data_IF_569797260943
#
_entry.id   IF_569797260943
#
_cell.length_a   1.000
_cell.length_b   1.000
_cell.length_c   1.000
_cell.angle_alpha   90.00
_cell.angle_beta   90.00
_cell.angle_gamma   90.00
#
_symmetry.space_group_name_H-M   'P 1'
#
loop_
_entity.id
_entity.type
_entity.pdbx_description
1 polymer ?
#
# COMPACT_ATOMS: atom_id res chain seq x y z
N UNK A 1 3.08 16.65 30.98
CA UNK A 1 3.84 16.57 29.70
C UNK A 1 2.74 17.23 28.68
N UNK A 2 3.13 18.62 28.48
CA UNK A 2 3.26 19.62 27.49
C UNK A 2 3.60 18.57 26.28
N UNK A 3 2.04 19.33 25.67
CA UNK A 3 2.61 19.23 23.92
C UNK A 3 2.40 20.67 23.40
N UNK A 4 4.21 20.60 23.40
CA UNK A 4 5.05 22.11 22.97
C UNK A 4 4.39 21.73 21.31
N UNK A 5 3.38 22.41 20.95
CA UNK A 5 3.73 22.70 19.38
C UNK A 5 4.79 22.50 18.74
N UNK A 6 4.85 22.88 17.45
CA UNK A 6 5.80 21.72 16.39
C UNK A 6 6.92 22.69 16.75
N UNK A 7 7.89 22.09 17.17
CA UNK A 7 8.97 22.88 17.41
C UNK A 7 9.56 23.58 16.25
N UNK A 8 10.37 24.76 16.61
CA UNK A 8 11.09 25.55 15.77
C UNK A 8 10.97 24.71 14.81
N UNK A 9 10.49 24.64 12.92
CA UNK A 9 10.15 23.87 11.85
C UNK A 9 11.95 22.99 12.04
N UNK A 10 11.14 21.37 11.59
CA UNK A 10 12.14 20.89 10.57
C UNK A 10 12.39 21.47 9.42
N UNK A 11 13.43 22.43 9.19
CA UNK A 11 13.92 22.86 8.15
C UNK A 11 14.39 21.79 6.81
N UNK A 12 12.94 21.96 6.44
CA UNK A 12 13.37 20.43 5.11
C UNK A 12 14.24 21.02 3.81
N UNK A 13 14.92 20.59 3.24
CA UNK A 13 16.05 21.04 2.63
C UNK A 13 14.83 21.14 1.43
N UNK A 14 15.25 21.77 0.20
CA UNK A 14 14.59 22.29 -1.08
C UNK A 14 14.03 21.17 -1.62
N UNK A 15 15.32 19.74 -1.63
CA UNK A 15 15.12 18.85 -2.57
C UNK A 15 14.36 17.74 -1.98
N UNK A 16 13.91 17.70 -0.25
CA UNK A 16 13.33 17.05 0.50
C UNK A 16 11.70 17.14 0.24
N UNK A 17 11.39 18.80 0.38
CA UNK A 17 10.37 19.39 -0.24
C UNK A 17 9.99 19.04 -1.84
N UNK A 18 11.02 18.98 -2.37
CA UNK A 18 10.14 18.61 -3.87
C UNK A 18 9.78 16.87 -4.18
N UNK A 19 10.61 16.29 -3.15
CA UNK A 19 10.08 14.25 -2.93
C UNK A 19 9.02 14.24 -2.48
N UNK A 20 8.68 15.25 -1.45
CA UNK A 20 7.24 15.27 -1.01
C UNK A 20 5.85 15.47 -1.83
N UNK A 21 6.32 17.19 -2.04
CA UNK A 21 5.45 17.52 -3.52
C UNK A 21 5.16 16.56 -4.74
N UNK A 22 6.31 15.60 -5.20
CA UNK A 22 6.26 14.69 -6.26
C UNK A 22 5.60 13.18 -5.79
N UNK A 23 6.09 13.01 -4.25
CA UNK A 23 5.24 11.95 -3.72
C UNK A 23 3.39 12.42 -3.75
N UNK A 24 3.05 13.43 -2.95
CA UNK A 24 2.10 14.43 -3.46
C UNK A 24 0.65 14.43 -4.49
N UNK A 25 1.64 15.10 -5.33
CA UNK A 25 1.02 15.10 -6.96
C UNK A 25 1.23 13.74 -7.40
N UNK A 26 1.88 12.81 -7.55
CA UNK A 26 1.91 11.41 -8.01
C UNK A 26 0.68 10.56 -8.03
N UNK A 27 0.73 10.61 -6.20
CA UNK A 27 -0.32 9.95 -5.66
C UNK A 27 -2.12 10.58 -6.26
N UNK A 28 -2.22 11.53 -6.33
CA UNK A 28 -3.15 12.13 -6.67
C UNK A 28 -3.40 11.71 -7.89
N UNK A 29 -3.16 12.65 -8.71
CA UNK A 29 -2.73 11.86 -10.37
C UNK A 29 -3.22 9.81 -10.77
N UNK A 30 -2.15 9.25 -9.57
CA UNK A 30 -2.44 8.17 -9.59
C UNK A 30 -3.66 7.51 -9.19
N UNK A 31 -4.65 7.95 -8.18
CA UNK A 31 -6.03 7.40 -8.28
C UNK A 31 -6.90 8.18 -8.96
N UNK A 32 -6.52 9.51 -9.60
CA UNK A 32 -7.35 9.72 -10.62
C UNK A 32 -7.71 9.06 -11.79
N UNK A 33 -6.08 8.82 -12.05
CA UNK A 33 -5.98 7.35 -13.45
C UNK A 33 -6.41 6.23 -13.62
N UNK A 34 -6.11 5.52 -11.78
CA UNK A 34 -6.95 4.22 -11.15
C UNK A 34 -8.57 4.52 -11.47
N UNK A 35 -8.90 5.53 -11.16
CA UNK A 35 -10.81 5.58 -11.05
C UNK A 35 -11.07 5.51 -12.69
N UNK A 36 -10.02 6.75 -13.14
CA UNK A 36 -11.07 6.90 -14.58
C UNK A 36 -10.79 5.55 -15.42
N UNK A 37 -9.84 4.53 -15.43
CA UNK A 37 -9.44 3.52 -16.15
C UNK A 37 -9.99 2.62 -15.78
N UNK A 38 -10.12 2.58 -14.57
CA UNK A 38 -11.09 0.88 -14.01
C UNK A 38 -12.77 1.04 -14.20
N UNK A 39 -12.61 -0.20 -15.29
CA UNK A 39 -14.32 -0.40 -15.81
C UNK A 39 -14.76 -1.24 -14.70
N UNK A 40 -15.16 -1.09 -14.18
CA UNK A 40 -15.57 -2.47 -12.79
C UNK A 40 -16.88 -3.01 -13.53
N UNK A 41 -17.03 -3.83 -13.68
CA UNK A 41 -17.70 -4.97 -14.59
C UNK A 41 -18.61 -6.10 -13.64
N UNK A 42 -17.74 -6.18 -12.56
CA UNK A 42 -18.20 -7.14 -11.19
C UNK A 42 -17.86 -6.24 -9.68
N UNK A 43 -18.98 -6.91 -8.50
CA UNK A 43 -18.33 -6.32 -7.52
C UNK A 43 -16.87 -6.49 -7.12
N UNK A 44 -16.57 -7.54 -7.36
CA UNK A 44 -14.95 -7.75 -6.86
C UNK A 44 -13.75 -6.89 -7.41
N UNK A 45 -14.30 -6.67 -8.90
CA UNK A 45 -13.29 -5.55 -9.60
C UNK A 45 -13.59 -4.25 -9.06
N UNK A 46 -14.95 -3.87 -9.05
CA UNK A 46 -14.72 -2.67 -7.79
C UNK A 46 -14.47 -2.63 -6.83
N UNK A 47 -14.41 -3.51 -5.57
CA UNK A 47 -13.72 -3.34 -4.32
C UNK A 47 -12.49 -3.06 -4.92
N UNK A 48 -11.77 -3.87 -6.25
CA UNK A 48 -10.09 -3.86 -6.02
C UNK A 48 -9.96 -2.28 -6.55
N UNK A 49 -11.00 -1.53 -7.40
CA UNK A 49 -10.89 0.01 -7.53
C UNK A 49 -10.67 0.84 -6.59
N UNK A 50 -12.14 0.35 -5.56
CA UNK A 50 -11.60 1.47 -4.40
C UNK A 50 -10.72 1.30 -3.37
N UNK A 51 -10.24 -0.34 -3.18
CA UNK A 51 -9.14 -0.15 -2.52
C UNK A 51 -7.73 0.58 -3.17
N UNK A 52 -7.54 0.15 -4.15
CA UNK A 52 -6.26 1.28 -4.85
C UNK A 52 -6.64 2.90 -4.94
N UNK A 53 -7.84 2.61 -5.05
CA UNK A 53 -7.98 4.50 -5.04
C UNK A 53 -7.59 5.46 -3.70
N UNK A 54 -8.25 4.32 -2.48
CA UNK A 54 -7.90 4.70 -1.53
C UNK A 54 -6.84 4.60 -1.18
N UNK A 55 -5.57 3.84 -1.51
CA UNK A 55 -4.85 3.32 -1.53
C UNK A 55 -3.45 4.91 -1.76
N UNK A 56 -3.62 5.39 -3.07
CA UNK A 56 -3.64 5.99 -3.37
C UNK A 56 -3.66 7.63 -2.48
N UNK A 57 -4.80 7.95 -2.26
CA UNK A 57 -5.43 9.22 -1.59
C UNK A 57 -5.21 9.19 -0.38
N UNK A 58 -5.01 8.38 0.92
CA UNK A 58 -4.31 8.35 2.28
C UNK A 58 -2.89 8.69 1.94
N UNK A 59 -2.13 7.95 1.19
CA UNK A 59 -0.44 7.70 0.82
C UNK A 59 -0.74 9.82 0.41
N UNK A 60 -1.25 10.05 -0.49
CA UNK A 60 -0.97 11.57 -1.18
C UNK A 60 -1.48 12.72 0.05
N UNK A 61 -2.43 12.44 1.20
CA UNK A 61 -2.77 12.97 2.18
C UNK A 61 -1.31 12.76 3.48
N UNK A 62 -0.48 11.78 3.49
CA UNK A 62 0.37 11.61 4.37
C UNK A 62 1.57 12.34 3.52
N UNK A 63 1.55 12.58 2.23
CA UNK A 63 3.17 13.09 1.34
C UNK A 63 2.90 14.25 1.82
N UNK A 64 1.50 14.93 1.82
CA UNK A 64 1.10 16.39 1.92
C UNK A 64 0.92 16.97 3.44
N UNK A 65 1.02 16.02 4.06
CA UNK A 65 1.52 16.57 5.54
C UNK A 65 2.70 16.05 5.50
N UNK A 66 3.97 15.91 5.00
CA UNK A 66 5.01 15.49 5.30
C UNK A 66 5.75 17.21 4.44
N UNK A 67 5.39 17.02 3.34
CA UNK A 67 5.33 18.26 2.42
C UNK A 67 5.06 19.64 3.22
N UNK A 68 3.79 19.66 3.99
CA UNK A 68 3.80 20.95 5.24
C UNK A 68 5.15 20.66 6.38
N UNK A 69 5.92 20.06 6.38
CA UNK A 69 6.63 19.51 7.69
C UNK A 69 5.80 19.10 8.89
N UNK A 70 4.92 18.53 8.49
CA UNK A 70 3.70 17.72 9.12
C UNK A 70 4.38 16.03 9.55
N UNK A 71 4.26 15.82 10.61
CA UNK A 71 4.37 14.05 10.67
C UNK A 71 5.96 13.31 10.94
N UNK A 72 6.53 14.48 11.40
CA UNK A 72 8.40 14.37 11.26
C UNK A 72 8.44 14.44 12.80
N UNK A 73 9.55 13.81 13.23
CA UNK A 73 10.37 14.24 14.85
C UNK A 73 11.81 14.46 14.47
N UNK A 74 11.87 15.31 14.86
CA UNK A 74 13.19 15.65 14.61
C UNK A 74 14.21 15.53 16.37
N UNK A 75 14.93 14.57 16.31
CA UNK A 75 15.90 14.15 17.32
C UNK A 75 17.79 14.14 17.18
N UNK A 76 18.37 14.91 17.86
CA UNK A 76 20.09 14.99 16.98
C UNK A 76 20.47 15.31 16.09
N UNK A 77 19.13 16.12 15.49
CA UNK A 77 19.56 16.78 13.90
C UNK A 77 19.27 15.81 12.87
N UNK A 78 18.13 14.51 13.16
CA UNK A 78 17.78 13.76 12.60
C UNK A 78 16.39 13.57 12.88
N UNK A 79 15.53 13.71 11.54
CA UNK A 79 14.35 14.15 11.36
C UNK A 79 14.12 12.43 11.44
N UNK A 80 12.76 11.57 11.88
CA UNK A 80 12.33 10.70 11.60
C UNK A 80 11.03 10.89 11.03
N UNK A 81 10.06 10.89 9.87
CA UNK A 81 9.29 10.74 9.63
C UNK A 81 8.21 9.64 9.31
N UNK A 82 7.44 9.61 10.71
CA UNK A 82 6.79 8.72 11.50
C UNK A 82 5.30 8.70 10.39
N UNK A 83 5.24 9.60 9.40
CA UNK A 83 3.67 9.82 8.56
C UNK A 83 3.64 9.09 8.05
N UNK A 84 4.97 8.26 7.68
CA UNK A 84 5.22 7.07 6.71
C UNK A 84 4.35 5.56 7.15
N UNK A 85 4.66 5.68 8.59
CA UNK A 85 4.35 4.66 9.06
C UNK A 85 2.92 4.86 9.45
N UNK A 86 2.14 5.68 9.54
CA UNK A 86 1.17 6.50 9.53
C UNK A 86 -0.04 5.69 8.18
N UNK A 87 0.57 6.27 7.03
CA UNK A 87 0.15 5.96 5.52
C UNK A 87 0.44 4.32 5.44
N UNK A 88 1.74 3.86 5.82
CA UNK A 88 1.51 2.18 5.42
C UNK A 88 1.06 1.16 6.17
N UNK A 89 1.00 2.00 7.95
CA UNK A 89 -0.50 1.19 8.58
C UNK A 89 -1.79 0.57 7.98
N UNK A 90 -2.08 1.98 7.23
CA UNK A 90 -3.67 1.65 6.42
C UNK A 90 -3.46 1.50 5.31
N UNK A 91 -2.15 1.49 4.11
CA UNK A 91 -2.15 1.56 2.59
C UNK A 91 -2.33 -0.22 2.52
N UNK A 92 -0.84 -0.72 3.48
CA UNK A 92 -0.25 -2.19 2.84
C UNK A 92 -1.37 -3.35 3.54
N UNK A 93 -2.50 -3.10 4.78
CA UNK A 93 -3.37 -3.96 4.62
C UNK A 93 -4.37 -4.07 3.28
N UNK A 94 -4.58 -2.79 2.95
CA UNK A 94 -5.80 -2.56 2.33
C UNK A 94 -4.34 -3.31 0.59
N UNK A 95 -3.54 -3.00 0.21
CA UNK A 95 -3.05 -4.07 -1.17
C UNK A 95 -2.84 -5.32 -0.58
N UNK A 96 -3.02 -5.95 0.66
CA UNK A 96 -2.60 -6.79 1.24
C UNK A 96 -4.09 -8.17 1.14
N UNK A 97 -5.08 -7.07 1.27
CA UNK A 97 -6.53 -7.52 1.08
C UNK A 97 -6.82 -7.64 -0.03
N UNK A 98 -6.60 -6.95 -1.34
CA UNK A 98 -6.70 -6.90 -2.91
C UNK A 98 -5.95 -8.25 -3.02
N UNK A 99 -4.69 -8.64 -2.72
CA UNK A 99 -4.26 -10.01 -2.88
C UNK A 99 -5.27 -11.39 -2.50
N UNK A 100 -5.53 -10.97 -1.40
CA UNK A 100 -6.36 -11.95 -0.51
C UNK A 100 -7.49 -12.21 -1.33
N UNK A 101 -8.27 -11.39 -1.81
CA UNK A 101 -9.73 -11.30 -2.67
C UNK A 101 -9.33 -12.00 -4.11
N UNK A 102 -7.74 -11.80 -4.37
CA UNK A 102 -7.48 -12.38 -5.68
C UNK A 102 -7.45 -14.16 -5.76
N UNK A 103 -6.87 -14.09 -4.24
CA UNK A 103 -6.25 -15.65 -4.20
C UNK A 103 -7.26 -16.55 -3.82
N UNK A 104 -8.19 -16.24 -2.75
CA UNK A 104 -9.21 -16.22 -2.06
C UNK A 104 -10.96 -16.72 -2.55
N UNK A 105 -11.11 -15.75 -3.87
CA UNK A 105 -12.46 -15.25 -4.38
C UNK A 105 -12.91 -14.62 -3.53
N UNK A 106 -12.97 -13.42 -2.30
CA UNK A 106 -13.58 -12.86 -1.25
C UNK A 106 -13.12 -13.52 -0.20
N UNK A 107 -12.41 -12.31 0.42
CA UNK A 107 -11.62 -12.51 1.88
C UNK A 107 -12.61 -13.20 2.81
N UNK A 108 -13.77 -13.79 2.91
CA UNK A 108 -14.82 -14.41 3.38
C UNK A 108 -14.62 -15.79 4.10
N UNK A 109 -13.63 -16.53 2.65
CA UNK A 109 -13.77 -17.57 2.61
C UNK A 109 -12.74 -18.51 3.50
N UNK A 110 -11.84 -17.74 3.95
CA UNK A 110 -10.53 -17.86 4.82
C UNK A 110 -9.95 -16.62 6.00
N UNK A 111 -11.18 -16.66 6.74
CA UNK A 111 -11.04 -15.24 8.04
C UNK A 111 -9.45 -15.39 8.54
N UNK A 112 -9.72 -16.60 9.28
CA UNK A 112 -7.96 -16.84 9.74
C UNK A 112 -6.68 -16.75 9.36
N UNK A 113 -7.08 -17.15 7.79
CA UNK A 113 -5.57 -16.67 6.69
C UNK A 113 -5.45 -15.40 6.91
N UNK A 114 -6.62 -14.61 6.43
CA UNK A 114 -6.51 -13.17 5.98
C UNK A 114 -6.17 -12.42 7.28
N UNK A 115 -6.45 -12.73 8.52
CA UNK A 115 -6.56 -11.90 9.92
C UNK A 115 -4.57 -12.05 10.10
N UNK A 116 -4.29 -13.09 9.41
CA UNK A 116 -3.20 -13.62 9.98
C UNK A 116 -1.99 -13.16 8.87
N UNK A 117 -2.58 -12.60 7.89
CA UNK A 117 -1.67 -11.61 6.92
C UNK A 117 -1.80 -10.72 7.22
N UNK A 118 -3.03 -9.84 7.56
CA UNK A 118 -2.86 -8.38 8.19
C UNK A 118 -2.43 -8.26 9.61
N UNK A 119 -2.47 -8.96 10.38
CA UNK A 119 -1.87 -9.38 11.16
C UNK A 119 -0.87 -9.09 11.33
N UNK A 120 0.44 -9.88 10.62
CA UNK A 120 2.05 -9.99 10.48
C UNK A 120 2.19 -8.27 9.79
N UNK A 121 1.28 -7.99 9.17
CA UNK A 121 1.72 -6.60 8.47
C UNK A 121 1.40 -5.48 9.45
N UNK A 122 0.65 -5.20 9.90
CA UNK A 122 0.38 -4.55 11.29
C UNK A 122 0.96 -4.37 12.40
N UNK A 123 1.61 -5.72 12.40
CA UNK A 123 2.75 -6.40 13.26
C UNK A 123 4.44 -5.60 13.23
N UNK A 124 4.69 -5.81 11.53
CA UNK A 124 5.60 -5.37 10.89
C UNK A 124 5.80 -3.56 11.08
N UNK A 125 4.94 -3.43 10.70
CA UNK A 125 4.77 -1.67 10.61
C UNK A 125 4.84 -1.01 11.76
N UNK A 126 4.25 -1.76 12.90
CA UNK A 126 4.35 -1.28 14.41
C UNK A 126 5.47 -1.24 14.78
N UNK A 127 6.00 -2.29 14.93
CA UNK A 127 7.63 -2.44 15.15
C UNK A 127 8.65 -2.10 14.23
N UNK A 128 8.57 -1.82 13.57
CA UNK A 128 9.08 -1.08 12.65
C UNK A 128 8.89 0.24 12.42
N UNK A 129 8.09 0.52 13.43
CA UNK A 129 7.83 2.37 13.53
C UNK A 129 8.04 2.37 15.11
N UNK A 130 8.25 1.49 16.13
CA UNK A 130 9.05 1.44 17.48
C UNK A 130 10.85 1.31 17.43
N UNK A 131 11.02 0.49 16.34
CA UNK A 131 12.48 0.67 15.53
C UNK A 131 13.08 2.14 15.32
N UNK A 132 12.07 2.63 14.61
CA UNK A 132 12.62 4.36 14.19
C UNK A 132 12.28 5.32 15.27
N UNK A 133 11.89 5.23 16.20
CA UNK A 133 11.12 5.90 17.41
C UNK A 133 12.24 5.78 18.50
N UNK A 134 13.27 4.47 18.50
CA UNK A 134 14.77 4.22 19.54
C UNK A 134 15.37 5.23 19.04
N UNK A 135 15.61 6.02 20.36
CA UNK A 135 16.63 6.64 20.34
C UNK A 135 18.12 5.40 21.12
N UNK A 136 17.63 4.85 21.57
CA UNK A 136 18.86 3.61 22.21
C UNK A 136 18.97 2.68 20.81
N UNK A 137 20.53 2.29 20.81
CA UNK A 137 20.57 2.02 19.63
C UNK A 137 20.10 -0.17 19.50
N UNK A 138 20.16 -0.75 20.30
CA UNK A 138 20.12 -1.54 21.36
C UNK A 138 18.36 -2.19 20.90
N UNK A 139 17.83 -1.45 21.54
CA UNK A 139 16.25 -0.98 21.42
C UNK A 139 15.67 -1.11 20.08
N UNK A 140 16.79 -0.01 19.02
CA UNK A 140 16.36 0.21 17.96
C UNK A 140 16.73 -1.45 17.21
N UNK A 141 17.76 -1.36 16.50
CA UNK A 141 17.87 -3.06 16.45
C UNK A 141 17.20 -4.03 16.95
N UNK A 142 16.54 -4.31 17.92
CA UNK A 142 15.98 -4.92 18.56
C UNK A 142 14.40 -5.52 18.05
N UNK A 143 13.82 -3.69 17.58
CA UNK A 143 12.70 -3.52 17.28
C UNK A 143 12.66 -4.02 15.87
N UNK A 144 13.86 -3.66 14.91
CA UNK A 144 14.32 -3.91 13.90
C UNK A 144 13.87 -5.25 13.26
N UNK A 145 14.36 -6.33 14.48
CA UNK A 145 14.68 -7.73 14.16
C UNK A 145 13.00 -8.40 14.21
N UNK A 146 12.24 -7.59 15.14
CA UNK A 146 11.05 -8.46 15.00
C UNK A 146 10.29 -7.94 14.25
N UNK A 147 10.20 -6.65 13.17
CA UNK A 147 9.85 -5.71 11.84
C UNK A 147 10.21 -6.87 11.00
N UNK A 148 11.29 -7.10 10.97
CA UNK A 148 11.90 -8.19 10.01
C UNK A 148 11.67 -9.65 10.11
N UNK A 149 11.39 -10.41 11.00
CA UNK A 149 10.67 -11.73 11.84
C UNK A 149 9.28 -11.28 11.05
N UNK A 150 8.09 -10.35 11.18
CA UNK A 150 6.97 -10.44 10.99
C UNK A 150 6.97 -10.15 9.17
N UNK A 151 7.79 -9.37 9.13
CA UNK A 151 7.88 -9.27 7.38
C UNK A 151 8.51 -10.23 6.14
N UNK A 152 9.27 -11.97 7.01
CA UNK A 152 9.48 -12.93 6.36
C UNK A 152 8.55 -13.78 6.51
N UNK A 153 7.73 -13.84 7.95
CA UNK A 153 6.23 -14.47 7.84
C UNK A 153 5.22 -13.91 7.24
N UNK A 154 5.19 -12.70 6.75
CA UNK A 154 4.04 -12.30 5.76
C UNK A 154 4.68 -12.83 4.46
N UNK A 155 5.64 -13.08 4.10
CA UNK A 155 6.40 -13.46 2.73
C UNK A 155 6.22 -15.23 3.05
N UNK A 156 6.40 -15.74 3.68
CA UNK A 156 5.80 -17.21 3.94
C UNK A 156 4.44 -17.45 3.74
N UNK A 157 3.34 -16.44 4.38
CA UNK A 157 2.11 -16.59 4.34
C UNK A 157 1.70 -16.12 2.51
N UNK A 158 2.10 -14.61 2.57
CA UNK A 158 1.97 -15.04 0.58
C UNK A 158 2.37 -16.05 -0.57
N UNK A 159 3.56 -16.72 -0.25
CA UNK A 159 4.09 -17.72 -1.18
C UNK A 159 4.20 -18.99 -1.16
N UNK A 160 3.37 -19.39 0.13
CA UNK A 160 2.61 -20.66 1.27
C UNK A 160 1.13 -20.80 0.96
N UNK A 161 0.54 -20.66 1.99
CA UNK A 161 -0.73 -20.75 2.16
C UNK A 161 -1.33 -20.08 0.82
N UNK A 162 -1.19 -18.84 0.74
CA UNK A 162 -1.98 -18.11 0.00
C UNK A 162 -2.26 -18.52 -1.66
N UNK A 163 -0.81 -18.53 -2.18
CA UNK A 163 -0.64 -19.05 -3.06
C UNK A 163 -1.35 -20.44 -3.37
N UNK A 164 -1.04 -21.29 -2.41
CA UNK A 164 -1.93 -22.51 -2.74
C UNK A 164 -3.10 -22.49 -2.77
N UNK A 165 -4.12 -21.37 -2.12
CA UNK A 165 -4.91 -21.03 -2.37
C UNK A 165 -5.60 -20.54 -3.67
N UNK A 166 -5.04 -19.75 -4.22
CA UNK A 166 -5.01 -19.36 -5.84
C UNK A 166 -5.27 -20.37 -6.83
N UNK A 167 -4.48 -21.17 -6.37
CA UNK A 167 -4.03 -22.14 -7.30
C UNK A 167 -4.85 -24.16 -7.37
N UNK A 168 -6.12 -23.63 -6.37
CA UNK A 168 -6.99 -24.72 -6.04
C UNK A 168 -7.90 -24.91 -7.47
N UNK A 169 -8.68 -23.28 -7.72
CA UNK A 169 -8.89 -23.18 -8.82
C UNK A 169 -8.69 -23.03 -10.26
N UNK A 170 -7.59 -22.47 -10.51
CA UNK A 170 -7.63 -22.03 -11.51
C UNK A 170 -6.01 -21.94 -11.84
N UNK A 171 -5.11 -22.74 -12.86
CA UNK A 171 -3.64 -22.18 -13.44
C UNK A 171 -3.38 -20.95 -13.76
N UNK A 172 -4.67 -19.98 -14.36
CA UNK A 172 -4.74 -18.46 -14.84
C UNK A 172 -4.72 -17.19 -13.33
N UNK A 173 -5.47 -17.97 -12.31
CA UNK A 173 -5.91 -17.35 -11.46
C UNK A 173 -3.99 -17.46 -10.58
N UNK A 174 -3.42 -18.36 -10.61
CA UNK A 174 -2.17 -18.67 -9.80
C UNK A 174 -1.41 -17.91 -10.30
N UNK A 175 -1.14 -17.93 -11.59
CA UNK A 175 -0.13 -16.79 -11.95
C UNK A 175 -0.73 -15.74 -11.94
N UNK A 176 -1.32 -14.74 -12.44
CA UNK A 176 -2.26 -13.44 -11.98
C UNK A 176 -1.57 -13.10 -10.53
N UNK A 177 -2.04 -14.10 -9.33
CA UNK A 177 -1.89 -14.06 -8.30
C UNK A 177 -0.07 -14.26 -7.61
N UNK A 178 0.66 -15.08 -8.08
CA UNK A 178 2.34 -15.16 -8.10
C UNK A 178 2.51 -13.88 -8.49
N UNK A 179 2.51 -13.11 -10.25
CA UNK A 179 2.95 -12.38 -10.59
C UNK A 179 2.66 -11.14 -9.79
N UNK A 180 1.41 -10.74 -8.98
CA UNK A 180 1.31 -9.51 -8.46
C UNK A 180 1.94 -9.71 -6.89
N UNK A 181 1.92 -10.78 -6.14
CA UNK A 181 2.48 -10.87 -4.80
C UNK A 181 4.07 -11.07 -5.24
N UNK A 182 4.43 -11.17 -6.41
CA UNK A 182 6.03 -10.74 -6.65
C UNK A 182 6.18 -10.03 -7.06
N UNK A 183 5.45 -9.00 -7.61
CA UNK A 183 6.00 -7.55 -7.86
C UNK A 183 5.85 -6.53 -6.76
N UNK A 184 4.72 -6.70 -5.82
CA UNK A 184 4.72 -6.27 -4.60
C UNK A 184 4.91 -6.19 -3.57
N UNK A 185 6.30 -7.79 -3.12
CA UNK A 185 7.00 -8.14 -2.62
C UNK A 185 8.18 -7.71 -2.84
N UNK A 186 8.51 -7.96 -4.23
CA UNK A 186 9.97 -6.94 -4.22
C UNK A 186 10.41 -5.94 -4.53
N UNK A 187 9.22 -5.11 -4.44
CA UNK A 187 8.97 -4.15 -4.33
C UNK A 187 8.89 -3.38 -2.66
N UNK A 188 8.67 -4.13 -1.93
CA UNK A 188 8.57 -3.95 -0.75
C UNK A 188 9.76 -4.41 0.32
N UNK A 189 10.45 -5.50 -0.81
CA UNK A 189 11.83 -5.65 -0.27
C UNK A 189 12.71 -4.88 -0.75
N UNK A 190 12.62 -3.51 -1.17
CA UNK A 190 13.95 -2.26 -0.87
C UNK A 190 13.19 -1.03 0.27
N UNK A 191 12.64 -1.23 0.83
CA UNK A 191 12.15 -0.28 2.07
C UNK A 191 13.12 -0.54 2.99
N UNK A 192 13.34 -2.29 3.40
CA UNK A 192 14.29 -2.44 5.02
C UNK A 192 15.86 -2.12 4.58
N UNK A 193 16.05 -1.92 2.82
CA UNK A 193 17.46 -1.98 2.60
C UNK A 193 17.83 -0.47 2.73
N UNK A 194 16.34 0.48 2.24
CA UNK A 194 17.19 2.17 2.14
C UNK A 194 16.80 2.49 3.18
N UNK A 195 16.01 1.76 4.11
CA UNK A 195 16.17 2.19 5.99
C UNK A 195 16.96 2.00 7.16
N UNK A 196 17.66 0.77 6.25
CA UNK A 196 18.86 0.20 6.96
C UNK A 196 20.42 0.86 6.32
N UNK A 197 20.06 1.17 5.10
CA UNK A 197 21.16 2.46 4.75
C UNK A 197 21.12 3.61 4.99
N UNK A 198 19.78 4.01 5.01
CA UNK A 198 19.80 5.96 5.71
C UNK A 198 20.45 5.98 6.86
N UNK A 199 20.12 7.19 7.84
CA UNK A 199 20.55 7.68 8.77
C UNK A 199 19.97 7.48 10.20
N UNK A 200 18.58 6.81 10.25
CA UNK A 200 18.89 5.46 11.14
C UNK A 200 19.15 4.01 11.00
N UNK A 201 19.83 3.84 10.23
CA UNK A 201 20.76 2.94 10.31
C UNK A 201 22.04 3.12 9.89
N UNK A 202 22.63 2.47 9.00
CA UNK A 202 24.22 2.57 8.66
C UNK A 202 25.15 3.82 8.69
N UNK A 203 24.16 5.19 7.67
CA UNK A 203 24.11 6.16 7.44
C UNK A 203 25.08 6.16 6.27
N UNK A 204 24.60 5.29 5.25
CA UNK A 204 25.18 5.48 3.97
C UNK A 204 24.93 6.36 2.91
N UNK A 205 23.75 6.43 3.37
CA UNK A 205 22.89 7.51 2.14
C UNK A 205 22.34 8.46 2.99
N UNK A 206 21.97 9.79 2.68
CA UNK A 206 21.39 10.99 3.43
C UNK A 206 19.98 10.76 3.28
N UNK A 207 19.19 11.39 3.96
CA UNK A 207 18.09 11.91 4.81
C UNK A 207 17.21 11.91 3.11
N UNK A 208 17.66 13.15 2.72
CA UNK A 208 17.26 12.92 0.98
C UNK A 208 17.42 12.08 0.52
N UNK A 209 18.51 11.79 0.14
CA UNK A 209 18.33 10.42 -0.87
C UNK A 209 17.51 8.77 -0.43
N UNK A 210 17.09 9.44 0.89
CA UNK A 210 16.52 7.72 1.67
C UNK A 210 14.85 8.01 1.40
N UNK A 211 14.73 9.68 1.34
CA UNK A 211 13.20 10.13 1.05
C UNK A 211 13.02 10.41 -0.29
N UNK A 212 13.69 10.37 -1.28
CA UNK A 212 13.58 9.99 -2.70
C UNK A 212 13.74 8.66 -3.22
N UNK A 213 14.07 8.01 -2.39
CA UNK A 213 13.99 6.34 -2.86
C UNK A 213 12.77 6.01 -2.31
N UNK A 214 12.49 6.06 -1.03
CA UNK A 214 10.81 6.28 -0.33
C UNK A 214 9.76 6.58 -1.34
N UNK A 215 10.22 7.55 -1.90
CA UNK A 215 8.63 8.25 -2.86
C UNK A 215 8.48 7.71 -3.75
N UNK A 216 9.94 7.19 -4.75
CA UNK A 216 9.58 6.43 -6.18
C UNK A 216 9.32 4.96 -6.10
N UNK A 217 9.67 3.90 -4.93
CA UNK A 217 9.46 3.02 -4.49
C UNK A 217 7.49 3.01 -3.96
N UNK A 218 7.33 4.04 -3.31
CA UNK A 218 5.79 4.37 -2.96
C UNK A 218 5.20 4.55 -3.98
N UNK A 219 5.36 5.73 -5.01
CA UNK A 219 5.11 5.39 -6.25
C UNK A 219 4.56 4.48 -7.17
N UNK A 220 5.28 3.52 -7.25
CA UNK A 220 5.59 2.53 -7.95
C UNK A 220 4.85 1.32 -7.49
N UNK A 221 4.91 1.29 -6.12
CA UNK A 221 4.17 0.22 -5.25
C UNK A 221 2.68 0.36 -5.12
N UNK A 222 2.11 1.60 -4.86
CA UNK A 222 0.61 2.45 -4.96
C UNK A 222 0.01 2.40 -6.26
N UNK A 223 0.83 3.16 -7.17
CA UNK A 223 0.22 3.45 -8.28
C UNK A 223 0.54 2.49 -9.69
N UNK A 224 1.81 2.38 -9.14
CA UNK A 224 1.90 1.46 -10.42
C UNK A 224 1.62 0.12 -10.56
N UNK A 225 1.66 -0.54 -9.06
CA UNK A 225 0.98 -1.59 -8.28
C UNK A 225 -0.58 -1.83 -8.98
N UNK A 226 -0.93 -0.60 -8.26
CA UNK A 226 -2.32 -0.56 -9.02
C UNK A 226 -2.97 -0.48 -10.14
N UNK A 227 -2.25 -0.01 -10.91
CA UNK A 227 -2.69 0.17 -12.46
C UNK A 227 -2.15 -1.41 -13.34
N UNK A 228 -1.31 -2.49 -12.73
CA UNK A 228 -1.22 -3.37 -12.69
C UNK A 228 -2.54 -4.72 -12.79
N UNK A 229 -2.79 -4.45 -11.40
CA UNK A 229 -3.51 -5.33 -10.72
C UNK A 229 -4.87 -5.14 -10.92
N UNK A 230 -5.02 -3.98 -11.24
CA UNK A 230 -6.61 -3.47 -11.85
C UNK A 230 -6.41 -4.25 -13.31
N UNK A 231 -5.62 -4.37 -13.67
CA UNK A 231 -5.53 -4.94 -15.45
C UNK A 231 -5.94 -6.28 -15.08
N UNK A 232 -4.87 -6.78 -14.16
CA UNK A 232 -5.14 -8.36 -14.03
C UNK A 232 -6.23 -8.78 -13.42
N UNK A 233 -7.27 -7.96 -12.25
CA UNK A 233 -8.55 -8.18 -12.02
C UNK A 233 -9.22 -8.22 -12.84
N UNK A 234 -9.55 -7.57 -13.90
CA UNK A 234 -10.40 -7.26 -15.20
C UNK A 234 -10.39 -8.24 -15.92
N UNK A 235 -8.98 -8.85 -16.18
CA UNK A 235 -8.63 -10.36 -16.97
C UNK A 235 -9.47 -11.46 -16.15
N UNK A 236 -9.10 -11.56 -14.63
CA UNK A 236 -9.78 -12.87 -14.01
C UNK A 236 -11.68 -12.17 -14.08
N UNK A 237 -12.03 -11.54 -13.94
CA UNK A 237 -13.55 -11.46 -13.74
C UNK A 237 -14.09 -11.62 -14.95
N UNK A 238 -13.16 -10.96 -16.26
CA UNK A 238 -14.27 -11.25 -17.74
C UNK A 238 -13.71 -13.15 -18.00
N UNK A 239 -12.68 -14.03 -17.34
CA UNK A 239 -12.90 -15.21 -17.27
C UNK A 239 -13.95 -16.00 -16.61
N UNK A 240 -14.42 -15.37 -15.09
CA UNK A 240 -15.27 -16.03 -14.35
C UNK A 240 -16.49 -15.64 -15.05
N UNK A 241 -16.80 -14.33 -15.32
CA UNK A 241 -18.23 -13.85 -16.23
C UNK A 241 -18.47 -15.39 -17.49
N UNK A 242 -17.25 -15.50 -18.21
CA UNK A 242 -17.74 -16.71 -18.98
C UNK A 242 -17.82 -17.66 -18.50
N UNK A 243 -17.47 -18.32 -17.59
CA UNK A 243 -17.71 -19.07 -17.20
C UNK A 243 -18.57 -19.38 -16.67
N UNK A 244 -19.71 -18.81 -16.24
CA UNK A 244 -21.08 -18.32 -15.73
C UNK A 244 -20.36 -18.22 -13.62
N UNK A 245 -19.29 -17.84 -13.18
CA UNK A 245 -18.95 -18.42 -11.99
C UNK A 245 -19.18 -17.40 -10.77
N UNK A 246 -19.71 -16.07 -11.37
CA UNK A 246 -19.91 -14.54 -11.22
C UNK A 246 -21.18 -13.75 -11.56
N UNK A 247 -22.23 -13.23 -10.46
CA UNK A 247 -23.17 -12.64 -10.95
C UNK A 247 -22.86 -11.08 -11.55
N UNK A 248 -22.47 -10.50 -12.68
CA UNK A 248 -22.50 -9.30 -12.80
C UNK A 248 -23.02 -8.02 -12.00
N UNK A 249 -22.57 -6.69 -11.92
CA UNK A 249 -23.01 -6.04 -11.09
C UNK A 249 -24.25 -5.53 -11.49
N UNK A 250 -25.20 -5.06 -10.82
CA UNK A 250 -26.33 -4.63 -11.14
C UNK A 250 -25.95 -3.40 -11.48
N UNK A 251 -26.76 -3.45 -13.41
CA UNK A 251 -26.53 -2.25 -14.07
C UNK A 251 -27.41 -1.23 -13.35
N UNK A 252 -27.02 -0.12 -12.74
CA UNK A 252 -27.66 1.58 -12.24
C UNK A 252 -28.61 2.23 -13.78
N UNK A 253 -29.58 1.71 -13.57
CA UNK A 253 -30.07 2.54 -15.29
C UNK A 253 -30.55 3.84 -14.28
N UNK A 254 -30.31 4.53 -14.81
CA UNK A 254 -30.40 6.04 -14.83
C UNK A 254 -31.63 6.05 -15.15
N UNK A 255 -32.70 6.96 -14.48
CA UNK A 255 -34.24 7.12 -14.91
C UNK A 255 -34.21 7.90 -15.71
N UNK A 256 -35.15 7.35 -17.05
CA UNK A 256 -34.81 8.51 -18.66
C UNK A 256 -35.97 9.51 -17.87
N UNK A 257 -35.65 10.38 -17.92
CA UNK A 257 -36.24 11.54 -18.21
C UNK A 257 -37.43 11.62 -18.52
N UNK A 258 -38.30 11.91 -17.60
CA UNK A 258 -40.43 11.56 -18.25
C UNK A 258 -40.52 12.49 -18.92
N UNK A 259 -39.62 13.36 -19.87
CA UNK A 259 -40.03 14.65 -20.31
C UNK A 259 -40.36 14.00 -22.03
N UNK A 260 -39.73 13.10 -22.15
CA UNK A 260 -40.01 12.48 -23.69
C UNK A 260 -41.69 11.86 -23.78
N UNK A 261 -42.50 12.00 -22.98
CA UNK A 261 -43.68 11.22 -23.28
C UNK A 261 -45.03 12.29 -23.26
N UNK A 262 -44.70 13.77 -23.64
CA UNK A 262 -45.84 15.03 -23.73
C UNK A 262 -45.11 14.86 -25.24
N UNK A 263 -45.43 15.20 -26.34
CA UNK A 263 -45.56 15.26 -27.80
C UNK A 263 -46.20 14.71 -28.50
#
# INVERSE_FOLDING_TARGET
MGFDGPGPGTTLSVTETAWFWTGTTGMALGALVIFAVSKARTQDEEGHKVLHVLVCLVAAASYLGMAFGQGGLTTDGRTFWYARYVDWSITTPLLLLGLCMTALHGARRRPGLVAAVLGADVLMIVTGLFSGLSEDPTHRFAWFLVSTGAFLALYAALFGPLRREAGRRDEERRRAYVRDAALLGGLWGIYPVVVALGPHGAGVITATTETGWIAVVDLVAKVGYGLVFTRDSTIIATGDLRRGEVVPAPVVEHPVPSDAQRS
#
